data_IF_920406025421
#
_entry.id   IF_920406025421
#
_cell.length_a   1.000
_cell.length_b   1.000
_cell.length_c   1.000
_cell.angle_alpha   90.00
_cell.angle_beta   90.00
_cell.angle_gamma   90.00
#
_symmetry.space_group_name_H-M   'P 1'
#
loop_
_entity.id
_entity.type
_entity.pdbx_description
1 polymer ?
#
# COMPACT_ATOMS: atom_id res chain seq x y z
N UNK A 1 -14.06 14.12 27.45
CA UNK A 1 -14.32 13.43 26.93
C UNK A 1 -13.18 13.12 26.12
N UNK A 2 -12.45 12.12 25.59
CA UNK A 2 -11.61 11.67 24.28
C UNK A 2 -12.54 12.27 23.41
N UNK A 3 -12.21 13.20 22.31
CA UNK A 3 -12.48 14.04 21.16
C UNK A 3 -12.48 12.38 20.20
N UNK A 4 -14.28 12.10 19.83
CA UNK A 4 -13.50 11.18 18.58
C UNK A 4 -12.91 11.86 17.21
N UNK A 5 -12.16 11.29 16.66
CA UNK A 5 -11.19 12.37 15.62
C UNK A 5 -12.69 12.05 14.74
N UNK A 6 -12.62 13.24 14.02
CA UNK A 6 -13.67 13.58 13.44
C UNK A 6 -13.83 12.01 12.04
N UNK A 7 -14.70 11.35 12.57
CA UNK A 7 -14.69 10.68 10.72
C UNK A 7 -14.95 11.75 9.63
N UNK A 8 -14.20 11.47 9.15
CA UNK A 8 -13.89 12.26 8.25
C UNK A 8 -14.64 11.27 6.62
N UNK A 9 -15.97 12.12 6.54
CA UNK A 9 -16.54 11.43 5.14
C UNK A 9 -16.24 11.35 4.21
N UNK A 10 -14.46 11.46 3.31
CA UNK A 10 -14.09 12.01 2.26
C UNK A 10 -13.00 11.33 2.04
N UNK A 11 -12.21 10.36 2.91
CA UNK A 11 -11.30 9.49 2.59
C UNK A 11 -11.50 7.99 1.93
N UNK A 12 -11.83 8.21 0.50
CA UNK A 12 -12.12 7.05 -0.12
C UNK A 12 -11.30 6.63 -1.29
N UNK A 13 -10.52 7.73 -1.69
CA UNK A 13 -9.44 7.46 -2.91
C UNK A 13 -7.95 8.61 -2.55
N UNK A 14 -6.86 7.83 -2.23
CA UNK A 14 -5.21 8.76 -2.44
C UNK A 14 -4.69 8.30 -3.98
N UNK A 15 -5.91 8.00 -4.95
CA UNK A 15 -5.24 7.57 -6.04
C UNK A 15 -4.58 9.16 -7.01
N UNK A 16 -3.32 8.71 -6.94
CA UNK A 16 -2.69 10.09 -7.50
C UNK A 16 -1.95 11.07 -6.80
N UNK A 17 -2.29 10.54 -5.24
CA UNK A 17 -2.32 11.38 -4.32
C UNK A 17 -1.41 11.76 -3.51
N UNK A 18 -0.01 11.16 -3.91
CA UNK A 18 1.15 10.65 -2.60
C UNK A 18 1.18 11.18 -1.68
N UNK A 19 1.05 12.48 -1.80
CA UNK A 19 1.60 13.56 -0.92
C UNK A 19 0.46 13.84 0.11
N UNK A 20 -0.94 13.53 -0.39
CA UNK A 20 -1.94 13.51 0.91
C UNK A 20 -2.13 12.75 1.61
N UNK A 21 -1.80 11.01 1.19
CA UNK A 21 -1.76 9.76 2.08
C UNK A 21 -0.42 10.09 2.38
N UNK A 22 0.81 10.37 2.07
CA UNK A 22 1.75 10.58 2.50
C UNK A 22 1.51 11.20 3.97
N UNK A 23 1.02 12.76 4.29
CA UNK A 23 0.35 13.56 5.27
C UNK A 23 -0.36 12.74 6.25
N UNK A 24 -1.56 12.50 5.38
CA UNK A 24 -2.16 11.21 6.29
C UNK A 24 -1.82 9.97 7.00
N UNK A 25 -1.26 9.47 6.90
CA UNK A 25 -0.35 8.45 7.09
C UNK A 25 0.59 9.14 8.33
N UNK A 26 1.34 9.88 7.89
CA UNK A 26 2.47 10.60 8.87
C UNK A 26 1.30 11.18 10.29
N UNK A 27 0.70 11.80 10.12
CA UNK A 27 -0.47 12.17 11.27
C UNK A 27 -0.92 11.05 12.09
N UNK A 28 -0.92 9.50 11.24
CA UNK A 28 -1.23 8.71 12.36
C UNK A 28 -0.49 7.68 12.94
N UNK A 29 0.78 7.95 12.45
CA UNK A 29 2.03 7.01 12.90
C UNK A 29 2.50 7.70 14.19
N UNK A 30 2.35 8.73 13.66
CA UNK A 30 2.60 10.25 15.20
C UNK A 30 1.63 9.95 16.65
N UNK A 31 0.65 9.68 16.12
CA UNK A 31 -0.56 9.42 17.27
C UNK A 31 -0.46 8.08 18.32
N UNK A 32 -0.53 7.26 17.07
CA UNK A 32 -0.40 5.80 17.97
C UNK A 32 0.30 4.57 17.55
N UNK A 33 1.32 5.00 18.24
CA UNK A 33 3.17 4.19 17.16
C UNK A 33 2.98 2.64 17.35
N UNK A 34 1.95 1.96 17.55
CA UNK A 34 1.58 0.51 17.52
C UNK A 34 1.02 -0.34 16.80
N UNK A 35 1.60 -0.82 15.85
CA UNK A 35 1.01 -2.13 15.20
C UNK A 35 0.34 -0.77 13.99
N UNK A 36 0.54 -0.72 13.08
CA UNK A 36 0.05 -0.07 11.20
C UNK A 36 0.76 -1.17 10.74
N UNK A 37 -0.04 -1.95 9.48
CA UNK A 37 0.80 -2.38 8.62
C UNK A 37 -0.78 -1.92 7.30
N UNK A 38 0.15 -1.90 6.18
CA UNK A 38 -0.83 -1.84 4.98
C UNK A 38 -0.17 -2.90 3.84
N UNK A 39 -1.62 -3.67 3.76
CA UNK A 39 -2.12 -4.55 3.02
C UNK A 39 -2.10 -4.51 1.92
N UNK A 40 -1.68 -5.31 0.87
CA UNK A 40 -1.96 -5.06 -0.64
C UNK A 40 -2.74 -6.64 -1.25
N UNK A 41 -4.22 -6.45 -1.20
CA UNK A 41 -4.47 -7.38 -1.78
C UNK A 41 -4.87 -7.89 -3.25
N UNK A 42 -4.45 -8.98 -3.73
CA UNK A 42 -4.63 -9.06 -5.30
C UNK A 42 -4.91 -10.42 -5.44
N UNK A 43 -5.86 -11.08 -6.38
CA UNK A 43 -6.30 -12.07 -6.56
C UNK A 43 -5.50 -13.24 -7.78
N UNK A 44 -4.41 -12.96 -8.49
CA UNK A 44 -3.67 -13.54 -8.90
C UNK A 44 -2.38 -13.76 -7.83
N UNK A 45 -1.93 -15.27 -7.90
CA UNK A 45 -0.73 -15.82 -7.39
C UNK A 45 0.83 -14.94 -7.42
N UNK A 46 1.75 -15.39 -7.18
CA UNK A 46 3.41 -14.95 -7.23
C UNK A 46 3.35 -13.43 -7.62
N UNK A 47 4.33 -13.53 -8.24
CA UNK A 47 5.16 -11.88 -8.63
C UNK A 47 4.78 -10.99 -9.27
N UNK A 48 4.46 -10.25 -9.10
CA UNK A 48 3.90 -8.58 -10.13
C UNK A 48 4.64 -8.36 -10.99
N UNK A 49 4.19 -8.77 -12.61
CA UNK A 49 4.68 -8.47 -13.49
C UNK A 49 4.30 -7.84 -14.33
N UNK A 50 4.52 -7.16 -16.03
CA UNK A 50 3.66 -6.74 -16.53
C UNK A 50 2.50 -7.59 -17.35
N UNK A 51 2.26 -9.10 -17.27
CA UNK A 51 1.57 -9.66 -17.39
C UNK A 51 0.38 -9.76 -16.21
N UNK A 52 0.68 -8.95 -15.28
CA UNK A 52 -0.41 -9.82 -14.41
C UNK A 52 -1.86 -8.73 -14.64
N UNK A 53 -2.81 -9.44 -14.01
CA UNK A 53 -4.36 -9.27 -14.54
C UNK A 53 -5.32 -9.12 -13.15
N UNK A 54 -6.10 -8.00 -13.02
CA UNK A 54 -7.14 -8.36 -12.43
C UNK A 54 -7.30 -7.56 -11.47
N UNK A 55 -8.17 -7.11 -10.26
CA UNK A 55 -8.52 -6.14 -8.99
C UNK A 55 -7.22 -6.34 -8.14
N UNK A 56 -7.23 -5.16 -7.81
CA UNK A 56 -6.24 -5.06 -5.97
C UNK A 56 -6.41 -4.33 -5.29
N UNK A 57 -6.18 -4.21 -3.81
CA UNK A 57 -6.56 -3.51 -2.96
C UNK A 57 -5.89 -3.03 -2.07
N UNK A 58 -5.76 -1.65 -1.43
CA UNK A 58 -4.94 -1.11 -0.69
C UNK A 58 -5.95 -1.67 0.56
N UNK A 59 -5.28 -1.82 1.91
CA UNK A 59 -6.31 -2.00 3.25
C UNK A 59 -5.48 -1.50 4.54
N UNK A 60 -5.73 -0.32 4.88
CA UNK A 60 -4.72 -0.22 6.02
C UNK A 60 -5.41 -0.96 7.41
N UNK A 61 -4.90 -1.51 8.06
CA UNK A 61 -4.44 -1.97 9.47
C UNK A 61 -4.18 -1.28 10.59
N UNK A 62 -5.22 -0.85 11.50
CA UNK A 62 -4.54 -0.67 12.93
C UNK A 62 -4.84 -0.84 13.85
N UNK A 63 -4.39 -0.93 15.32
CA UNK A 63 -4.43 -1.14 16.67
C UNK A 63 -4.56 0.04 17.18
N UNK A 64 -5.49 -0.17 18.11
CA UNK A 64 -6.18 1.04 18.68
C UNK A 64 -6.12 0.70 20.17
N UNK A 65 -5.85 1.57 21.48
CA UNK A 65 -6.29 0.90 22.72
C UNK A 65 -8.10 1.19 22.47
N UNK A 66 -7.87 -0.08 23.15
CA UNK A 66 -9.52 -0.19 23.82
C UNK A 66 -9.96 0.54 25.10
N UNK A 67 -11.04 0.05 25.27
CA UNK A 67 -11.48 -0.20 26.77
C UNK A 67 -10.74 -1.16 28.13
N UNK A 68 -10.39 -0.90 28.94
CA UNK A 68 -9.57 -2.35 29.83
C UNK A 68 -8.32 -3.20 29.40
N UNK A 69 -7.59 -1.70 29.02
CA UNK A 69 -6.16 -2.42 27.94
C UNK A 69 -6.56 -3.54 27.14
N UNK A 70 -7.90 -3.23 26.31
CA UNK A 70 -8.18 -3.93 25.20
C UNK A 70 -7.36 -3.51 23.84
N UNK A 71 -7.55 -4.28 23.13
CA UNK A 71 -7.16 -3.62 21.63
C UNK A 71 -8.31 -3.93 20.83
N UNK A 72 -8.18 -2.57 19.99
CA UNK A 72 -9.44 -2.24 18.45
C UNK A 72 -8.68 -2.49 17.49
N UNK A 73 -8.98 -3.53 16.46
CA UNK A 73 -8.76 -3.73 15.31
C UNK A 73 -9.24 -2.56 14.27
N UNK A 74 -8.69 -2.23 13.59
CA UNK A 74 -9.64 -0.82 12.55
C UNK A 74 -9.20 -1.91 11.48
N UNK A 75 -9.43 -1.48 10.60
CA UNK A 75 -9.62 -1.85 8.73
C UNK A 75 -9.94 -0.68 7.77
N UNK A 76 -9.34 -0.06 6.85
CA UNK A 76 -10.31 0.89 6.02
C UNK A 76 -9.68 0.23 4.99
N UNK A 77 -10.09 0.35 3.80
CA UNK A 77 -9.58 0.27 2.43
C UNK A 77 -9.60 1.42 1.95
N UNK A 78 -8.38 1.94 0.83
CA UNK A 78 -7.65 3.09 0.03
C UNK A 78 -7.98 3.19 -0.77
N UNK A 79 -7.92 1.93 -1.77
CA UNK A 79 -7.98 2.60 -3.10
C UNK A 79 -9.68 1.60 -3.90
N UNK A 80 -10.18 2.28 -4.56
CA UNK A 80 -11.44 2.18 -5.47
C UNK A 80 -11.45 1.95 -6.48
N UNK A 81 -11.72 0.57 -6.94
CA UNK A 81 -11.18 0.49 -8.52
C UNK A 81 -10.20 0.09 -9.18
N UNK A 82 -9.19 -0.23 -8.13
CA UNK A 82 -7.78 -0.42 -8.50
C UNK A 82 -7.68 -1.84 -9.64
N UNK A 83 -6.82 -1.92 -10.57
CA UNK A 83 -6.65 -3.10 -11.07
C UNK A 83 -5.26 -3.25 -11.92
N UNK A 84 -4.77 -4.32 -12.12
CA UNK A 84 -3.01 -4.12 -12.55
C UNK A 84 -3.17 -4.17 -14.49
N UNK A 85 -4.26 -4.03 -15.30
CA UNK A 85 -4.46 -3.45 -16.61
C UNK A 85 -4.56 -2.41 -16.65
N UNK A 86 -4.44 -0.98 -15.48
CA UNK A 86 -4.40 0.10 -15.70
C UNK A 86 -2.91 0.58 -15.22
N UNK A 87 -2.66 1.33 -16.19
CA UNK A 87 -1.02 1.43 -16.16
C UNK A 87 -0.67 2.34 -14.78
N UNK A 88 -1.75 3.42 -14.46
CA UNK A 88 -1.70 4.71 -13.53
C UNK A 88 -2.12 3.77 -12.01
N UNK A 89 -2.94 2.79 -12.29
CA UNK A 89 -3.16 2.22 -10.76
C UNK A 89 -1.67 1.30 -10.63
N UNK A 90 -1.04 0.77 -11.42
CA UNK A 90 0.51 0.46 -10.63
C UNK A 90 1.31 1.37 -10.54
N UNK A 91 1.64 2.37 -11.12
CA UNK A 91 2.00 3.72 -10.56
C UNK A 91 1.76 4.07 -9.13
N UNK A 92 0.18 4.01 -8.85
CA UNK A 92 0.13 4.41 -7.99
C UNK A 92 0.31 3.34 -6.02
N UNK A 93 0.03 2.21 -6.87
CA UNK A 93 0.57 0.97 -6.30
C UNK A 93 2.10 1.38 -4.98
N UNK A 94 3.00 1.62 -6.19
CA UNK A 94 4.60 2.13 -6.36
C UNK A 94 4.58 3.11 -5.64
N UNK A 95 4.39 3.96 -5.86
CA UNK A 95 4.43 5.37 -5.14
C UNK A 95 3.71 5.39 -3.66
N UNK A 96 2.17 4.37 -3.34
CA UNK A 96 1.86 4.34 -2.13
C UNK A 96 2.65 3.35 -1.21
N UNK A 97 3.47 2.10 -2.20
CA UNK A 97 4.60 1.12 -1.71
C UNK A 97 5.65 2.26 -1.01
N UNK A 98 6.18 3.42 -1.42
CA UNK A 98 7.25 3.79 -1.00
C UNK A 98 7.00 4.67 0.09
N UNK A 99 5.89 5.24 -0.08
CA UNK A 99 5.40 6.27 1.20
C UNK A 99 5.12 5.39 2.49
N UNK A 100 4.90 4.44 2.24
CA UNK A 100 4.65 3.45 3.15
C UNK A 100 5.76 3.07 4.22
N UNK A 101 7.00 2.78 3.06
CA UNK A 101 8.20 2.19 3.64
C UNK A 101 9.13 3.57 4.11
N UNK A 102 8.89 4.70 3.43
CA UNK A 102 9.73 5.68 4.08
C UNK A 102 9.18 6.31 5.24
N UNK A 103 7.66 5.90 6.08
CA UNK A 103 7.26 6.29 7.02
C UNK A 103 7.51 4.58 7.93
N UNK A 104 8.12 3.82 7.26
CA UNK A 104 8.27 2.07 8.14
C UNK A 104 7.02 1.76 8.67
N UNK A 105 6.24 1.50 7.62
CA UNK A 105 4.86 1.51 7.80
C UNK A 105 4.80 -0.23 7.33
N UNK A 106 4.67 -1.23 7.89
CA UNK A 106 4.68 -2.60 7.29
C UNK A 106 4.00 -2.75 6.31
N UNK A 107 4.78 -3.13 4.97
CA UNK A 107 3.66 -3.67 3.50
C UNK A 107 3.84 -5.13 3.96
N UNK A 108 2.66 -5.51 3.34
CA UNK A 108 1.91 -7.00 3.72
C UNK A 108 1.08 -7.14 2.21
N UNK A 109 1.21 -8.41 1.77
CA UNK A 109 1.06 -8.90 0.94
C UNK A 109 0.11 -10.25 0.63
N UNK A 110 -0.89 -10.09 0.23
CA UNK A 110 -2.49 -10.79 0.58
C UNK A 110 -2.58 -11.36 -1.14
N UNK A 111 -2.87 -12.76 -1.03
CA UNK A 111 -3.69 -13.26 -2.73
C UNK A 111 -4.29 -13.66 -1.72
N UNK A 112 -5.94 -13.34 -2.22
CA UNK A 112 -7.24 -13.67 -1.96
C UNK A 112 -7.69 -14.21 -2.95
N UNK A 113 -8.99 -15.12 -2.85
CA UNK A 113 -10.18 -15.37 -3.87
C UNK A 113 -10.77 -14.15 -4.30
N UNK A 114 -10.79 -14.27 -5.91
CA UNK A 114 -11.57 -13.09 -6.23
C UNK A 114 -12.44 -12.52 -6.07
N UNK A 115 -13.62 -13.53 -5.98
CA UNK A 115 -15.01 -13.60 -5.41
C UNK A 115 -14.81 -12.30 -3.79
N UNK A 116 -14.15 -13.06 -2.83
CA UNK A 116 -14.11 -11.96 -1.91
C UNK A 116 -13.37 -11.00 -1.97
N UNK A 117 -12.56 -10.43 -3.01
CA UNK A 117 -12.40 -9.20 -3.37
C UNK A 117 -13.34 -8.10 -4.13
N UNK A 118 -14.27 -9.14 -5.40
CA UNK A 118 -15.04 -8.30 -5.69
C UNK A 118 -16.17 -7.73 -4.72
N UNK A 119 -16.20 -8.75 -3.78
CA UNK A 119 -17.19 -8.56 -2.40
C UNK A 119 -17.03 -7.58 -1.47
N UNK A 120 -16.07 -7.07 -1.36
CA UNK A 120 -15.32 -6.04 -0.72
C UNK A 120 -15.14 -4.59 -1.29
N UNK A 121 -14.72 -4.93 -2.89
CA UNK A 121 -15.16 -3.65 -3.61
C UNK A 121 -16.64 -3.38 -3.79
N UNK A 122 -17.54 -4.03 -3.53
CA UNK A 122 -19.01 -3.88 -3.53
C UNK A 122 -18.94 -3.61 -2.53
N UNK A 123 -18.74 -3.71 -1.20
CA UNK A 123 -18.84 -3.07 0.16
C UNK A 123 -19.87 -4.70 0.87
N UNK A 124 -20.45 -5.61 0.79
CA UNK A 124 -20.60 -7.04 0.81
C UNK A 124 -20.16 -8.04 1.61
N UNK A 125 -18.95 -7.43 2.06
CA UNK A 125 -18.24 -8.47 3.09
C UNK A 125 -17.41 -7.58 3.94
N UNK A 126 -16.99 -8.17 5.42
CA UNK A 126 -15.82 -6.95 5.94
C UNK A 126 -14.51 -7.37 5.44
N UNK A 127 -13.83 -6.54 5.82
CA UNK A 127 -12.62 -6.76 5.63
C UNK A 127 -11.84 -7.69 6.12
N UNK A 128 -11.96 -7.63 7.39
CA UNK A 128 -11.55 -9.11 8.38
C UNK A 128 -11.57 -10.50 7.58
N UNK A 129 -12.81 -10.57 7.04
CA UNK A 129 -13.86 -11.80 6.88
C UNK A 129 -13.06 -12.04 5.34
N UNK A 130 -13.14 -10.97 4.52
CA UNK A 130 -11.92 -11.24 2.69
C UNK A 130 -10.40 -11.61 3.21
N UNK A 131 -10.14 -10.94 4.22
CA UNK A 131 -8.40 -11.65 4.57
C UNK A 131 -8.23 -12.72 5.63
N UNK A 132 -9.05 -13.18 6.43
CA UNK A 132 -9.45 -14.56 7.18
C UNK A 132 -8.36 -15.35 6.55
N UNK A 133 -8.73 -15.80 5.31
CA UNK A 133 -7.99 -17.19 4.81
C UNK A 133 -7.72 -17.13 3.14
N UNK A 134 -6.15 -15.86 3.39
CA UNK A 134 -5.57 -16.04 1.83
C UNK A 134 -5.51 -16.98 1.63
N UNK A 135 -5.47 -17.15 -0.10
CA UNK A 135 -5.07 -18.41 -0.53
C UNK A 135 -3.31 -18.41 -0.43
N UNK A 136 -2.74 -17.04 -0.48
CA UNK A 136 -1.39 -17.07 -0.58
C UNK A 136 -0.69 -15.79 0.07
N UNK A 137 0.36 -15.55 0.13
CA UNK A 137 1.07 -14.17 0.89
C UNK A 137 2.05 -14.02 0.13
N UNK A 138 2.28 -12.88 -0.30
CA UNK A 138 3.14 -12.15 -1.27
C UNK A 138 4.46 -10.97 -0.61
N UNK A 139 5.23 -10.29 -1.52
CA UNK A 139 5.74 -8.97 -0.34
C UNK A 139 5.93 -8.05 -1.44
N UNK A 140 5.33 -7.20 -1.31
CA UNK A 140 4.82 -5.80 -1.93
C UNK A 140 5.97 -4.83 -2.12
N UNK A 141 7.00 -4.99 -0.88
CA UNK A 141 8.35 -4.38 -0.81
C UNK A 141 9.25 -4.70 -1.96
N UNK A 142 9.25 -6.17 -2.68
CA UNK A 142 10.28 -6.59 -3.59
C UNK A 142 10.14 -5.50 -5.20
N UNK A 143 8.53 -4.91 -4.93
CA UNK A 143 8.71 -3.24 -6.00
C UNK A 143 9.48 -3.02 -5.70
N UNK A 144 10.37 -2.36 -4.50
CA UNK A 144 10.88 -1.65 -4.56
C UNK A 144 12.04 -1.80 -4.62
N UNK A 145 12.69 -2.96 -3.89
CA UNK A 145 13.78 -3.69 -3.54
C UNK A 145 14.33 -4.84 -4.71
N UNK A 146 13.22 -5.47 -6.36
CA UNK A 146 13.96 -6.34 -6.58
C UNK A 146 15.38 -5.89 -6.65
N UNK A 147 15.85 -7.41 -7.42
CA UNK A 147 17.36 -7.19 -7.73
C UNK A 147 17.22 -6.86 -9.24
N UNK A 148 18.65 -6.31 -9.96
CA UNK A 148 19.01 -5.50 -10.78
C UNK A 148 18.14 -6.21 -12.06
N UNK A 149 18.05 -7.28 -12.66
CA UNK A 149 17.08 -7.57 -13.55
C UNK A 149 15.53 -6.90 -13.16
N UNK A 150 15.24 -5.80 -13.57
CA UNK A 150 14.03 -5.20 -13.48
C UNK A 150 14.05 -5.28 -14.63
N UNK A 151 12.48 -6.06 -14.72
CA UNK A 151 12.01 -6.26 -16.29
C UNK A 151 11.72 -4.49 -16.86
N UNK A 152 11.60 -3.99 -18.38
CA UNK A 152 12.08 -2.94 -18.69
C UNK A 152 9.70 -1.85 -18.03
N UNK A 153 9.03 -3.08 -17.54
CA UNK A 153 8.13 -2.19 -17.01
C UNK A 153 7.77 -2.12 -15.70
N UNK A 154 8.89 -2.90 -14.94
CA UNK A 154 9.07 -2.57 -13.73
C UNK A 154 9.38 -1.11 -13.45
N UNK A 155 10.61 -0.78 -14.72
CA UNK A 155 11.56 0.69 -14.57
C UNK A 155 10.56 1.80 -15.56
N UNK A 156 10.14 1.62 -16.13
CA UNK A 156 8.83 2.78 -16.87
C UNK A 156 7.71 2.70 -15.32
N UNK A 157 7.35 2.51 -15.04
CA UNK A 157 6.42 2.24 -13.70
C UNK A 157 6.88 3.23 -12.63
N UNK A 158 8.28 2.43 -12.10
CA UNK A 158 9.22 3.33 -11.23
C UNK A 158 9.53 4.84 -11.82
N UNK A 159 9.85 4.87 -12.86
CA UNK A 159 9.91 5.99 -13.58
C UNK A 159 8.84 7.27 -12.93
N UNK A 160 7.69 6.59 -13.49
CA UNK A 160 6.37 7.24 -13.57
C UNK A 160 5.85 7.41 -11.94
N UNK A 161 6.24 6.49 -11.22
CA UNK A 161 5.96 7.02 -9.57
C UNK A 161 7.06 7.85 -8.82
N UNK A 162 8.32 8.15 -9.51
CA UNK A 162 9.12 8.71 -8.93
C UNK A 162 8.73 10.33 -9.31
N UNK A 163 8.20 10.50 -10.85
CA UNK A 163 7.44 11.84 -10.69
C UNK A 163 6.51 12.28 -9.86
N UNK A 164 6.12 11.55 -9.81
CA UNK A 164 4.64 11.69 -8.78
C UNK A 164 4.99 12.05 -7.12
N UNK A 165 6.41 11.53 -6.59
CA UNK A 165 6.73 11.53 -5.32
C UNK A 165 7.19 12.73 -5.42
N UNK A 166 8.62 12.86 -6.68
CA UNK A 166 9.34 14.42 -6.67
C UNK A 166 8.21 15.54 -6.77
N UNK A 167 6.94 15.40 -7.97
CA UNK A 167 6.16 16.77 -7.70
C UNK A 167 5.67 16.78 -5.95
N UNK A 168 5.21 15.99 -5.44
CA UNK A 168 4.84 15.94 -4.55
C UNK A 168 5.76 16.82 -2.94
N UNK A 169 7.09 16.04 -3.34
CA UNK A 169 7.86 17.06 -2.48
C UNK A 169 8.53 16.12 -1.50
N UNK A 170 8.43 14.57 -2.06
CA UNK A 170 8.78 13.52 -1.03
C UNK A 170 10.21 12.37 -1.56
N UNK A 171 11.06 13.05 -1.30
CA UNK A 171 12.41 12.62 -1.65
C UNK A 171 12.55 11.45 -1.20
N UNK A 172 12.23 11.05 0.22
CA UNK A 172 12.65 10.16 1.19
C UNK A 172 11.58 8.96 0.76
N UNK A 173 10.53 8.73 0.59
CA UNK A 173 9.52 8.48 -0.33
C UNK A 173 10.27 7.80 -1.63
N UNK A 174 10.94 8.62 -2.83
CA UNK A 174 11.38 9.01 -3.88
C UNK A 174 12.73 7.84 -3.90
N UNK A 175 13.27 8.24 -2.76
CA UNK A 175 14.52 7.57 -2.65
C UNK A 175 14.53 5.73 -2.56
N UNK A 176 13.58 5.53 -1.52
CA UNK A 176 12.79 3.86 -1.82
C UNK A 176 13.01 3.20 -3.06
N UNK A 177 12.74 3.98 -4.11
CA UNK A 177 12.37 3.62 -5.65
C UNK A 177 13.99 3.35 -6.18
N UNK A 178 14.61 3.82 -5.39
CA UNK A 178 16.04 3.66 -6.15
C UNK A 178 17.46 2.90 -5.18
N UNK A 179 16.58 2.56 -3.92
CA UNK A 179 17.45 1.91 -2.68
C UNK A 179 18.47 0.89 -3.20
N UNK A 180 18.42 -0.04 -3.94
CA UNK A 180 19.16 -1.08 -4.63
C UNK A 180 20.57 -0.53 -5.36
N UNK A 181 19.91 0.39 -6.31
CA UNK A 181 21.42 1.91 -6.66
C UNK A 181 22.06 2.13 -6.22
N UNK A 182 21.59 2.66 -4.84
CA UNK A 182 22.92 3.42 -3.95
C UNK A 182 23.87 2.69 -3.54
N UNK A 183 23.44 1.51 -2.73
CA UNK A 183 24.17 0.55 -2.46
C UNK A 183 25.58 0.30 -3.14
N UNK A 184 25.84 0.05 -4.35
CA UNK A 184 26.80 -0.18 -5.23
C UNK A 184 27.58 0.88 -5.78
N UNK A 185 27.10 2.60 -5.69
CA UNK A 185 27.98 3.37 -6.07
C UNK A 185 29.20 3.40 -4.56
N UNK A 186 29.10 2.85 -3.70
CA UNK A 186 29.98 3.12 -2.36
C UNK A 186 30.59 1.59 -2.82
N UNK A 187 30.79 0.85 -3.14
CA UNK A 187 31.41 -0.56 -3.57
C UNK A 187 32.21 -0.51 -4.61
N UNK A 188 31.63 0.30 -5.66
CA UNK A 188 33.08 0.18 -6.27
C UNK A 188 33.72 1.21 -6.71
#
# INVERSE_FOLDING_TARGET
MPETPPHSPYLSCFYKQPGELHQWLQERTGKHPRDFALYILKTEPGTLSAASRGPFAFVLREHLPGLDEGVITRYQRLSEGAHFEHPPCCIDLLATCAVADALSIQLRGLVIPRKQLQRLELGTTLIPEAMHKPIDFWQPDNLLYAPHETSPWLQGIKREASEWLLEAGLEKANSRLHFATAIQKTIA
#
